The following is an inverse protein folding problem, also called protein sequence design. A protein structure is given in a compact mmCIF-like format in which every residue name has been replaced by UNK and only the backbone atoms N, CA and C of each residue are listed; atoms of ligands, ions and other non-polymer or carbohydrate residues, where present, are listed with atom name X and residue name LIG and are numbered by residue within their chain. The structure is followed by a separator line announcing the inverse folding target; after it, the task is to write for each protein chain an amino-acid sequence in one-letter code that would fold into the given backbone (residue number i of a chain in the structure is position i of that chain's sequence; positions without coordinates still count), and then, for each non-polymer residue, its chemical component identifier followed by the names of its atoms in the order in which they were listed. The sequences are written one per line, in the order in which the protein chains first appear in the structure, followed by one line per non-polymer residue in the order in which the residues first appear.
data_IF_127058734533
#
_entry.id   IF_127058734533
#
_cell.length_a   1.000
_cell.length_b   1.000
_cell.length_c   1.000
_cell.angle_alpha   90.00
_cell.angle_beta   90.00
_cell.angle_gamma   90.00
#
_symmetry.space_group_name_H-M   'P 1'
#
loop_
_entity.id
_entity.type
_entity.pdbx_description
1 polymer ?
#
# COMPACT_ATOMS: atom_id res chain seq x y z
N UNK A 1 -22.07 21.27 -20.40
CA UNK A 1 -22.17 21.09 -19.07
C UNK A 1 -21.33 19.62 -18.73
N UNK A 2 -20.86 18.79 -18.83
CA UNK A 2 -19.99 17.83 -18.39
C UNK A 2 -18.78 17.96 -18.29
N UNK A 3 -18.26 19.29 -18.89
CA UNK A 3 -16.97 19.62 -18.56
C UNK A 3 -16.61 20.34 -17.22
N UNK A 4 -17.65 20.19 -16.45
CA UNK A 4 -17.14 20.85 -14.99
C UNK A 4 -17.30 19.40 -14.33
N UNK A 5 -17.98 18.21 -14.63
CA UNK A 5 -17.69 17.05 -13.80
C UNK A 5 -16.54 16.71 -13.40
N UNK A 6 -15.47 16.56 -15.16
CA UNK A 6 -14.64 15.58 -14.99
C UNK A 6 -12.99 16.97 -14.98
N UNK A 7 -13.33 18.01 -14.78
CA UNK A 7 -12.37 18.62 -14.12
C UNK A 7 -12.92 18.54 -12.33
N UNK A 8 -13.42 18.57 -11.75
CA UNK A 8 -13.92 18.82 -10.55
C UNK A 8 -13.16 16.66 -10.12
N UNK A 9 -13.73 15.85 -10.71
CA UNK A 9 -12.65 14.40 -10.60
C UNK A 9 -11.35 14.49 -10.63
N UNK A 10 -10.40 15.51 -11.27
CA UNK A 10 -9.70 15.78 -11.78
C UNK A 10 -8.05 16.51 -10.64
N UNK A 11 -9.11 17.31 -10.25
CA UNK A 11 -8.82 17.42 -8.94
C UNK A 11 -9.12 17.03 -7.63
N UNK A 12 -9.92 16.05 -7.29
CA UNK A 12 -10.31 15.14 -6.56
C UNK A 12 -8.94 13.88 -6.84
N UNK A 13 -8.75 13.36 -7.68
CA UNK A 13 -7.62 12.53 -7.77
C UNK A 13 -6.37 13.26 -7.90
N UNK A 14 -5.87 14.51 -8.38
CA UNK A 14 -4.41 14.82 -7.71
C UNK A 14 -4.23 15.14 -6.71
N UNK A 15 -5.27 15.75 -5.53
CA UNK A 15 -4.68 15.67 -4.13
C UNK A 15 -4.70 14.04 -3.40
N UNK A 16 -5.24 13.19 -3.91
CA UNK A 16 -4.80 11.83 -3.56
C UNK A 16 -3.88 11.37 -4.40
N UNK A 17 -3.94 11.63 -5.38
CA UNK A 17 -2.37 11.38 -5.75
C UNK A 17 -1.22 11.57 -5.26
N UNK A 18 -1.12 12.79 -4.85
CA UNK A 18 0.35 13.76 -3.97
C UNK A 18 0.28 13.01 -2.52
N UNK A 19 -0.78 12.73 -1.58
CA UNK A 19 -0.53 11.67 -0.72
C UNK A 19 -0.56 10.27 -1.17
N UNK A 20 -0.98 9.99 -1.92
CA UNK A 20 -0.57 8.79 -1.86
C UNK A 20 0.39 8.59 -2.59
N UNK A 21 1.53 9.17 -3.38
CA UNK A 21 2.57 9.49 -3.77
C UNK A 21 3.48 9.38 -3.01
N UNK A 22 3.74 10.36 -1.89
CA UNK A 22 4.53 10.22 -0.45
C UNK A 22 4.45 8.74 -0.06
N UNK A 23 2.97 8.43 0.13
CA UNK A 23 2.83 7.12 0.92
C UNK A 23 3.92 5.84 0.05
N UNK A 24 3.36 6.10 -1.17
CA UNK A 24 4.20 4.74 -1.85
C UNK A 24 5.61 4.98 -2.18
N UNK A 25 6.02 6.15 -1.83
CA UNK A 25 7.59 6.54 -1.67
C UNK A 25 8.00 5.61 -0.47
N UNK A 26 7.53 6.23 0.74
CA UNK A 26 7.87 5.61 1.81
C UNK A 26 8.09 3.95 1.87
N UNK A 27 7.03 3.37 1.36
CA UNK A 27 6.96 1.89 1.42
C UNK A 27 8.14 1.16 0.51
N UNK A 28 8.11 1.75 -0.46
CA UNK A 28 9.12 1.64 -1.54
C UNK A 28 10.64 1.55 -0.87
N UNK A 29 10.62 3.17 -0.62
CA UNK A 29 11.95 3.00 0.55
C UNK A 29 12.68 1.75 1.76
N UNK A 30 11.44 1.36 2.20
CA UNK A 30 11.90 0.58 3.11
C UNK A 30 11.66 -1.27 2.34
N UNK A 31 11.08 -0.82 1.21
CA UNK A 31 11.55 -2.55 0.52
C UNK A 31 13.45 -2.71 -0.25
N UNK A 32 13.97 -1.34 -0.10
CA UNK A 32 15.04 -1.26 -0.77
C UNK A 32 16.12 -1.58 0.58
N UNK A 33 15.29 -2.03 1.54
CA UNK A 33 16.37 -2.98 2.80
C UNK A 33 16.12 -4.18 2.56
N UNK A 34 15.41 -4.69 1.66
CA UNK A 34 15.49 -6.39 1.64
C UNK A 34 16.65 -6.70 1.26
N UNK A 35 16.90 -7.54 1.92
CA UNK A 35 18.40 -8.43 2.06
C UNK A 35 18.49 -9.68 1.78
N UNK A 36 17.07 -10.60 1.80
CA UNK A 36 16.75 -12.18 1.58
C UNK A 36 15.89 -12.46 0.77
N UNK A 37 16.51 -13.03 -0.17
CA UNK A 37 15.26 -13.13 -0.99
C UNK A 37 15.44 -11.53 -2.27
N UNK A 38 14.42 -11.85 -3.16
CA UNK A 38 14.06 -10.76 -4.50
C UNK A 38 12.47 -10.84 -4.41
N UNK A 39 11.62 -9.32 -4.23
CA UNK A 39 10.86 -8.90 -4.36
C UNK A 39 10.09 -8.19 -5.95
N UNK A 40 9.51 -8.18 -6.17
CA UNK A 40 9.44 -7.80 -7.91
C UNK A 40 7.89 -7.32 -7.78
N UNK A 41 7.65 -5.98 -7.69
CA UNK A 41 6.61 -5.17 -7.78
C UNK A 41 6.21 -4.54 -9.14
N UNK A 42 5.19 -4.70 -9.42
CA UNK A 42 4.31 -4.33 -10.92
C UNK A 42 3.78 -3.37 -10.96
N UNK A 43 3.47 -2.11 -11.25
CA UNK A 43 1.99 -1.08 -10.97
C UNK A 43 2.40 -0.63 -12.63
N UNK A 44 1.34 -0.08 -12.95
CA UNK A 44 0.92 0.32 -14.09
C UNK A 44 1.71 -0.42 -15.40
N UNK A 45 2.53 -1.26 -15.85
CA UNK A 45 3.05 -1.91 -16.55
C UNK A 45 4.53 -1.51 -16.13
N UNK A 46 5.11 -1.07 -15.36
CA UNK A 46 6.36 -0.97 -14.62
C UNK A 46 6.94 -1.56 -13.83
N UNK A 47 8.05 -2.06 -13.67
CA UNK A 47 8.76 -3.58 -13.15
C UNK A 47 9.74 -2.89 -12.28
N UNK A 48 9.56 -3.14 -10.90
CA UNK A 48 10.53 -2.50 -9.82
C UNK A 48 10.83 -3.56 -9.33
N UNK A 49 12.04 -3.92 -8.93
CA UNK A 49 13.09 -4.91 -8.56
C UNK A 49 13.94 -4.33 -7.05
N UNK A 50 13.46 -5.42 -5.91
CA UNK A 50 13.90 -5.19 -4.61
C UNK A 50 14.91 -6.40 -4.11
N UNK A 51 15.65 -6.47 -2.91
CA UNK A 51 16.59 -7.49 -2.58
C UNK A 51 17.73 -8.03 -3.15
N UNK A 52 17.78 -9.16 -3.32
CA UNK A 52 19.22 -9.71 -3.82
C UNK A 52 18.98 -10.16 -5.31
N UNK A 53 19.65 -10.10 -5.94
CA UNK A 53 19.39 -10.37 -7.63
C UNK A 53 20.07 -11.51 -7.55
N UNK A 54 19.51 -12.62 -7.69
CA UNK A 54 19.65 -14.36 -8.68
C UNK A 54 19.47 -14.62 -7.42
N UNK A 55 18.35 -14.47 -6.51
CA UNK A 55 18.43 -15.20 -5.29
C UNK A 55 17.06 -16.32 -6.01
N UNK A 56 17.05 -17.81 -5.49
CA UNK A 56 15.82 -18.58 -5.43
C UNK A 56 14.64 -18.58 -5.31
N UNK A 57 14.82 -17.31 -4.24
CA UNK A 57 13.14 -17.00 -3.61
C UNK A 57 12.52 -15.82 -4.43
N UNK A 58 11.93 -15.69 -4.94
CA UNK A 58 11.23 -14.40 -5.56
C UNK A 58 10.15 -14.15 -5.41
N UNK A 59 9.56 -13.09 -5.04
CA UNK A 59 8.23 -12.68 -4.52
C UNK A 59 7.63 -11.86 -6.03
N UNK A 60 6.45 -11.89 -6.25
CA UNK A 60 6.19 -10.87 -7.13
C UNK A 60 4.77 -10.36 -6.57
N UNK A 61 4.33 -9.05 -6.69
CA UNK A 61 3.39 -8.65 -6.40
C UNK A 61 2.66 -7.65 -7.57
N UNK A 62 1.67 -7.49 -7.99
CA UNK A 62 0.72 -6.70 -8.89
C UNK A 62 -0.08 -5.92 -8.10
N UNK A 63 0.00 -4.57 -7.92
CA UNK A 63 -0.32 -3.49 -8.09
C UNK A 63 -1.92 -3.27 -8.73
N UNK A 64 -2.89 -3.46 -8.13
CA UNK A 64 -4.03 -3.27 -9.29
C UNK A 64 -4.73 -1.38 -9.13
N UNK A 65 -4.15 -1.71 -7.71
CA UNK A 65 -5.23 -0.25 -6.74
C UNK A 65 -4.07 0.51 -6.46
N UNK A 66 -3.71 1.78 -6.36
CA UNK A 66 -2.78 2.75 -6.04
C UNK A 66 -3.34 2.71 -4.26
N UNK A 67 -4.68 2.68 -3.93
CA UNK A 67 -5.32 2.18 -2.60
C UNK A 67 -4.47 1.21 -1.66
N UNK A 68 -3.86 0.41 -2.36
CA UNK A 68 -2.71 -0.68 -1.63
C UNK A 68 -1.64 0.25 -0.71
N UNK A 69 -1.42 1.32 -1.32
CA UNK A 69 0.01 1.87 -1.00
C UNK A 69 -0.32 2.51 0.62
N UNK A 70 -1.14 3.31 0.68
CA UNK A 70 -1.83 4.05 2.13
C UNK A 70 -2.41 2.71 2.72
N UNK A 71 -2.75 1.66 2.27
CA UNK A 71 -3.39 0.39 3.76
C UNK A 71 -2.02 -0.12 3.92
N UNK A 72 -0.99 -0.34 3.17
CA UNK A 72 0.51 -0.72 3.56
C UNK A 72 0.94 0.29 4.52
N UNK A 73 1.19 1.36 4.03
CA UNK A 73 1.71 2.49 5.21
C UNK A 73 1.02 2.60 6.51
N UNK A 74 -0.43 2.60 5.92
CA UNK A 74 -1.04 2.67 7.35
C UNK A 74 -0.98 1.77 8.55
N UNK A 75 -1.04 0.63 7.96
CA UNK A 75 -1.10 -0.48 9.05
C UNK A 75 -0.33 -1.95 8.59
N UNK A 76 0.44 -1.81 7.82
CA UNK A 76 1.19 -2.73 7.43
C UNK A 76 1.27 -3.65 7.07
N UNK A 77 1.42 -4.89 7.73
CA UNK A 77 0.87 -6.13 7.27
C UNK A 77 -0.39 -6.68 7.13
N UNK A 78 -1.01 -6.14 8.09
CA UNK A 78 -3.07 -6.26 8.44
C UNK A 78 -3.48 -5.01 7.35
N UNK A 79 -2.72 -4.08 6.63
CA UNK A 79 -3.07 -3.33 5.49
C UNK A 79 -2.85 -4.12 4.38
N UNK A 80 -1.87 -4.35 4.01
CA UNK A 80 -1.60 -5.03 3.35
C UNK A 80 -2.66 -6.40 3.17
N UNK A 81 -2.85 -7.22 3.82
CA UNK A 81 -3.96 -8.18 3.93
C UNK A 81 -5.15 -7.57 3.20
N UNK A 82 -5.38 -6.29 4.25
CA UNK A 82 -6.61 -6.00 3.77
C UNK A 82 -6.65 -5.65 2.55
N UNK A 83 -5.46 -4.81 1.98
CA UNK A 83 -5.64 -4.62 0.14
C UNK A 83 -6.06 -5.78 -0.42
N UNK A 84 -5.25 -7.01 -0.07
CA UNK A 84 -5.56 -8.03 -0.90
C UNK A 84 -7.07 -8.84 -1.31
N UNK A 85 -8.00 -8.78 0.40
CA UNK A 85 -9.03 -9.10 0.32
C UNK A 85 -9.42 -8.32 -0.75
N UNK A 86 -9.21 -6.86 -0.66
CA UNK A 86 -10.20 -5.82 -1.53
C UNK A 86 -9.46 -5.62 -3.02
N UNK A 87 -8.73 -6.44 -3.69
CA UNK A 87 -8.54 -7.15 -4.95
C UNK A 87 -7.40 -5.67 -5.61
N UNK A 88 -6.50 -5.00 -4.54
CA UNK A 88 -5.94 -3.47 -4.84
C UNK A 88 -4.51 -4.19 -4.82
N UNK A 89 -3.85 -5.31 -4.86
CA UNK A 89 -3.06 -6.06 -5.81
C UNK A 89 -3.05 -8.07 -5.22
N UNK A 90 -2.56 -7.88 -6.12
CA UNK A 90 -2.46 -9.97 -6.54
C UNK A 90 -1.03 -10.25 -6.38
N UNK A 91 -0.91 -11.88 -6.14
CA UNK A 91 0.12 -12.68 -6.54
C UNK A 91 0.22 -13.80 -7.09
N UNK A 92 0.55 -14.33 -8.09
CA UNK A 92 0.90 -15.34 -8.64
C UNK A 92 1.16 -16.37 -7.92
N UNK A 93 2.57 -16.45 -6.94
CA UNK A 93 2.83 -16.67 -5.50
C UNK A 93 2.72 -16.57 -4.41
N UNK A 94 1.89 -16.15 -3.43
CA UNK A 94 1.26 -15.23 -2.37
C UNK A 94 2.34 -16.11 -1.33
N UNK A 95 2.65 -17.28 -1.53
CA UNK A 95 3.90 -17.96 -0.71
C UNK A 95 5.06 -17.30 -0.75
N UNK A 96 5.36 -17.46 -1.86
CA UNK A 96 6.76 -16.93 -2.46
C UNK A 96 6.85 -15.31 -1.54
N UNK A 97 5.99 -13.96 -1.88
CA UNK A 97 5.81 -12.73 -1.24
C UNK A 97 5.78 -12.89 0.34
N UNK A 98 5.07 -13.50 0.97
CA UNK A 98 5.04 -13.99 2.47
C UNK A 98 6.58 -14.51 3.33
N UNK A 99 6.92 -15.25 1.91
CA UNK A 99 8.84 -16.16 2.81
C UNK A 99 9.24 -14.80 2.31
N UNK A 100 9.52 -14.18 0.99
CA UNK A 100 10.54 -12.83 1.25
C UNK A 100 10.32 -11.79 2.79
N UNK A 101 9.15 -11.17 2.72
CA UNK A 101 8.58 -11.03 3.80
C UNK A 101 9.35 -11.66 5.43
N UNK A 102 9.32 -12.72 5.61
CA UNK A 102 9.36 -13.45 6.86
C UNK A 102 10.92 -14.00 6.81
N UNK A 103 11.59 -13.68 6.05
CA UNK A 103 12.89 -13.68 5.43
C UNK A 103 13.67 -11.88 5.62
N UNK A 104 13.04 -11.30 5.95
CA UNK A 104 13.09 -9.85 6.45
C UNK A 104 12.15 -9.07 7.56
N UNK A 105 12.15 -9.55 8.27
CA UNK A 105 11.41 -9.17 9.93
C UNK A 105 12.26 -7.96 10.16
N UNK A 106 13.28 -7.41 9.82
CA UNK A 106 13.77 -5.98 10.38
C UNK A 106 12.70 -4.62 9.37
N UNK A 107 12.57 -5.46 8.07
CA UNK A 107 11.84 -4.49 6.97
C UNK A 107 10.14 -4.79 7.41
N UNK A 108 9.90 -6.12 7.56
CA UNK A 108 8.52 -6.12 8.20
C UNK A 108 7.72 -5.34 9.51
N UNK A 109 8.85 -5.09 10.57
CA UNK A 109 8.71 -4.48 11.70
C UNK A 109 8.90 -2.91 11.28
N UNK A 110 9.73 -2.33 10.19
CA UNK A 110 9.50 -1.12 10.14
C UNK A 110 8.63 -0.52 8.99
N UNK A 111 7.82 -1.79 8.39
CA UNK A 111 6.58 -0.91 7.47
C UNK A 111 5.46 -0.98 8.28
N UNK A 112 5.26 -2.05 9.68
CA UNK A 112 4.53 -1.98 10.61
C UNK A 112 4.26 -0.58 11.99
N UNK A 113 6.10 -0.50 11.90
CA UNK A 113 5.94 0.61 12.93
C UNK A 113 6.13 2.27 12.41
N UNK A 114 6.04 1.87 10.56
CA UNK A 114 6.85 3.07 9.67
C UNK A 114 5.93 4.52 10.31
N UNK A 115 4.40 4.43 10.33
CA UNK A 115 3.64 5.62 10.44
C UNK A 115 3.47 6.18 11.97
N UNK A 116 4.08 5.33 13.24
CA UNK A 116 3.99 6.07 14.10
C UNK A 116 5.64 6.74 14.57
N UNK A 117 6.64 6.70 12.99
CA UNK A 117 7.99 7.42 13.63
C UNK A 117 7.38 8.57 12.74
N UNK A 118 6.26 8.82 11.84
CA UNK A 118 5.75 9.84 11.07
C UNK A 118 5.23 11.11 12.55
N UNK A 119 4.46 10.44 13.42
CA UNK A 119 4.10 11.45 14.52
C UNK A 119 2.77 11.20 14.91
N UNK A 120 2.16 11.43 15.58
CA UNK A 120 0.37 11.73 15.90
C UNK A 120 -0.70 12.28 14.98
N UNK A 121 -0.38 13.65 14.73
CA UNK A 121 -1.22 13.82 13.31
C UNK A 121 -1.14 13.11 12.20
N UNK A 122 -0.49 12.32 11.76
CA UNK A 122 -0.61 11.88 10.77
C UNK A 122 -1.12 10.33 10.33
N UNK A 123 -1.21 9.80 12.17
CA UNK A 123 -1.71 8.43 12.41
C UNK A 123 -3.42 8.85 12.65
N UNK A 124 -3.38 9.85 13.58
CA UNK A 124 -4.71 10.83 13.26
C UNK A 124 -5.85 11.33 12.22
N UNK A 125 -5.24 11.60 11.69
CA UNK A 125 -5.08 12.06 10.22
C UNK A 125 -6.11 10.79 9.19
N UNK A 126 -5.37 9.63 9.06
CA UNK A 126 -5.36 8.36 8.92
C UNK A 126 -6.44 7.69 9.80
N UNK A 127 -6.84 7.88 11.16
CA UNK A 127 -7.67 7.18 11.63
C UNK A 127 -9.19 8.32 11.42
N UNK A 128 -9.15 9.15 11.34
CA UNK A 128 -10.13 9.98 10.97
C UNK A 128 -11.05 9.81 9.41
N UNK A 129 -9.59 9.46 8.44
CA UNK A 129 -10.25 9.32 7.21
C UNK A 129 -11.01 7.59 7.14
N UNK A 130 -10.57 6.95 7.87
CA UNK A 130 -11.25 5.88 8.46
C UNK A 130 -12.64 5.54 9.02
N UNK A 131 -12.74 6.54 10.29
CA UNK A 131 -13.67 6.44 10.35
C UNK A 131 -14.69 6.98 10.01
N UNK A 132 -14.41 7.88 8.92
CA UNK A 132 -15.63 8.69 7.98
C UNK A 132 -15.94 7.64 6.25
N UNK A 133 -15.58 6.72 6.60
CA UNK A 133 -15.64 5.45 5.98
C UNK A 133 -16.70 4.91 6.74
N UNK A 134 -16.34 4.07 7.66
CA UNK A 134 -16.76 3.69 8.27
C UNK A 134 -18.34 4.01 8.84
N UNK A 135 -18.32 5.45 8.90
CA UNK A 135 -19.44 6.11 9.26
C UNK A 135 -20.67 5.86 7.82
N UNK A 136 -19.92 6.10 6.73
CA UNK A 136 -20.70 6.31 5.68
C UNK A 136 -21.37 4.54 4.93
N UNK A 137 -20.46 3.36 5.43
CA UNK A 137 -20.84 2.14 5.55
C UNK A 137 -22.11 1.59 6.66
N UNK A 138 -22.21 2.15 7.82
CA UNK A 138 -23.39 1.84 8.53
C UNK A 138 -24.42 2.36 8.56
N UNK A 139 -24.05 3.58 7.87
CA UNK A 139 -25.44 4.42 7.26
C UNK A 139 -26.20 3.63 6.24
N UNK A 140 -25.33 3.05 5.28
CA UNK A 140 -25.39 2.50 4.17
C UNK A 140 -26.74 1.19 4.64
N UNK A 141 -26.24 0.94 5.26
CA UNK A 141 -26.98 -0.68 6.18
C UNK A 141 -27.86 -0.51 6.98
N UNK A 142 -27.82 0.70 7.50
CA UNK A 142 -29.03 0.20 8.25
C UNK A 142 -30.47 1.47 7.77
N UNK A 143 -30.15 1.98 6.08
CA UNK A 143 -30.99 2.55 5.16
C UNK A 143 -32.01 1.34 4.27
#
# INVERSE_FOLDING_TARGET
MKSSSASAKVNLLSTNGLTGSLLRRGVLRQLTQLKHGQLVVIENGERQVFGTAGSPLIGEIHILDAAAWGLVAGNGSIGAGEAFIHGYWSSPDLTAVVRVFVSNLEVLDALEGGLAKLGRPFVQALHWLNRNTRKGSQKNIAA
#
